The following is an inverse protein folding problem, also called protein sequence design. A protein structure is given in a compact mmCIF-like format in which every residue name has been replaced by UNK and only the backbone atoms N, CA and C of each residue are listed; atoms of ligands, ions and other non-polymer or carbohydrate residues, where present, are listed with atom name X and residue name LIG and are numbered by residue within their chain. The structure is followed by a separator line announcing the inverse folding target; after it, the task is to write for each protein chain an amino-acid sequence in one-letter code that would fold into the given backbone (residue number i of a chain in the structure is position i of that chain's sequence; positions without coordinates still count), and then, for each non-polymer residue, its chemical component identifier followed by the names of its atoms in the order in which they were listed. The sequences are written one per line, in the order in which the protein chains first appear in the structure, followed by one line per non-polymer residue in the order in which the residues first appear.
data_IF_445070262516
#
_entry.id   IF_445070262516
#
_cell.length_a   1.000
_cell.length_b   1.000
_cell.length_c   1.000
_cell.angle_alpha   90.00
_cell.angle_beta   90.00
_cell.angle_gamma   90.00
#
_symmetry.space_group_name_H-M   'P 1'
#
loop_
_entity.id
_entity.type
_entity.pdbx_description
1 polymer ?
#
# COMPACT_ATOMS: atom_id res chain seq x y z
N UNK A 1 -1.53 -13.42 3.37
CA UNK A 1 -1.86 -12.44 2.46
C UNK A 1 -0.72 -11.39 1.51
N UNK A 2 -1.03 -12.05 0.38
CA UNK A 2 0.30 -11.88 -0.44
C UNK A 2 0.90 -9.77 -0.53
N UNK A 3 0.10 -9.15 -0.56
CA UNK A 3 0.58 -7.80 -0.73
C UNK A 3 1.19 -7.53 0.67
N UNK A 4 0.87 -8.06 1.85
CA UNK A 4 1.83 -7.83 2.89
C UNK A 4 2.83 -9.11 3.47
N UNK A 5 3.15 -9.72 2.37
CA UNK A 5 4.10 -10.46 1.92
C UNK A 5 5.15 -9.69 0.98
N UNK A 6 4.90 -9.08 0.49
CA UNK A 6 5.62 -8.03 -0.55
C UNK A 6 5.95 -6.65 0.13
N UNK A 7 5.49 -6.37 1.18
CA UNK A 7 5.85 -5.16 2.28
C UNK A 7 6.86 -5.97 3.09
N UNK A 8 6.82 -7.16 3.33
CA UNK A 8 7.56 -7.59 4.64
C UNK A 8 8.97 -7.85 3.82
N UNK A 9 8.77 -8.83 2.96
CA UNK A 9 10.45 -9.25 2.25
C UNK A 9 10.78 -8.02 1.51
N UNK A 10 10.47 -6.74 1.89
CA UNK A 10 10.80 -5.48 0.96
C UNK A 10 12.57 -5.54 1.86
N UNK A 11 13.57 -5.23 0.91
CA UNK A 11 14.58 -5.07 1.98
C UNK A 11 15.28 -3.41 2.42
N UNK A 12 14.06 -3.69 3.47
CA UNK A 12 14.20 -1.99 4.23
C UNK A 12 14.25 -2.99 5.91
N UNK A 13 15.21 -1.76 6.45
CA UNK A 13 14.96 -1.62 8.07
C UNK A 13 13.57 -2.61 8.64
N UNK A 14 13.21 -2.79 9.75
CA UNK A 14 12.27 -3.22 10.60
C UNK A 14 11.16 -2.21 10.98
N UNK A 15 11.88 -1.02 11.01
CA UNK A 15 10.75 0.51 11.57
C UNK A 15 10.52 0.68 10.17
N UNK A 16 11.46 0.57 9.17
CA UNK A 16 11.23 1.13 7.64
C UNK A 16 9.88 0.64 7.31
N UNK A 17 9.88 -1.13 7.81
CA UNK A 17 8.65 -1.99 7.12
C UNK A 17 7.51 -1.62 7.86
N UNK A 18 7.59 -0.90 9.15
CA UNK A 18 6.53 -1.13 9.94
C UNK A 18 5.85 0.22 9.35
N UNK A 19 6.83 1.34 8.70
CA UNK A 19 6.13 2.64 8.39
C UNK A 19 5.37 2.13 6.82
N UNK A 20 5.43 1.27 5.88
CA UNK A 20 4.92 0.76 4.70
C UNK A 20 3.93 0.01 4.98
N UNK A 21 4.50 -0.55 6.16
CA UNK A 21 2.66 -1.48 6.49
C UNK A 21 1.88 -0.59 6.94
N UNK A 22 2.09 0.30 7.87
CA UNK A 22 1.11 1.28 8.57
C UNK A 22 0.21 1.93 7.21
N UNK A 23 0.99 2.18 6.20
CA UNK A 23 0.76 3.20 4.88
C UNK A 23 -0.61 2.47 4.23
N UNK A 24 0.68 1.12 4.18
CA UNK A 24 -0.93 0.28 3.25
C UNK A 24 -1.88 0.14 4.16
N UNK A 25 -2.32 0.06 5.19
CA UNK A 25 -3.32 -0.24 6.24
C UNK A 25 -3.96 1.01 5.84
N UNK A 26 -3.51 2.05 5.88
CA UNK A 26 -4.34 3.11 6.53
C UNK A 26 -4.93 3.14 4.84
N UNK A 27 -4.40 3.64 3.77
CA UNK A 27 -4.33 3.34 2.49
C UNK A 27 -5.22 2.45 1.74
N UNK A 28 -5.19 1.24 2.49
CA UNK A 28 -6.25 0.14 2.15
C UNK A 28 -7.87 1.12 2.73
N UNK A 29 -7.98 0.91 3.77
CA UNK A 29 -9.14 1.49 4.81
C UNK A 29 -9.52 2.72 3.81
N UNK A 30 -8.81 3.38 3.05
CA UNK A 30 -9.92 4.52 2.20
C UNK A 30 -10.35 4.21 1.12
N UNK A 31 -9.34 2.81 0.26
CA UNK A 31 -9.92 2.76 -0.91
C UNK A 31 -11.02 1.41 -0.91
N UNK A 32 -10.98 0.57 0.26
CA UNK A 32 -11.46 -0.27 0.59
C UNK A 32 -12.83 -0.84 -0.42
N UNK A 33 -13.55 0.12 0.15
CA UNK A 33 -15.08 0.43 0.09
C UNK A 33 -15.56 0.49 -1.79
N UNK A 34 -14.41 1.03 -2.52
CA UNK A 34 -14.48 1.69 -4.08
C UNK A 34 -14.61 0.03 -4.69
N UNK A 35 -13.76 -1.40 -4.05
CA UNK A 35 -13.60 -1.98 -4.91
C UNK A 35 -14.70 -3.04 -4.91
N UNK A 36 -15.52 -3.36 -3.85
CA UNK A 36 -16.89 -4.02 -3.95
C UNK A 36 -16.26 -5.36 -2.69
N UNK A 37 -16.78 -6.35 -2.82
CA UNK A 37 -16.73 -7.86 -2.22
C UNK A 37 -16.29 -8.59 -2.99
N UNK A 38 -16.12 -8.35 -4.67
CA UNK A 38 -15.05 -9.42 -5.25
C UNK A 38 -14.27 -9.80 -4.67
N UNK A 39 -13.14 -11.19 -4.30
CA UNK A 39 -12.30 -11.51 -3.45
C UNK A 39 -11.25 -11.15 -4.49
N UNK A 40 -11.47 -11.70 -5.73
CA UNK A 40 -10.22 -11.19 -6.79
C UNK A 40 -9.69 -9.94 -7.05
N UNK A 41 -10.70 -9.17 -6.93
CA UNK A 41 -10.96 -7.32 -7.89
C UNK A 41 -10.23 -7.07 -6.45
N UNK A 42 -10.35 -7.49 -4.95
CA UNK A 42 -10.11 -7.16 -3.44
C UNK A 42 -8.37 -7.37 -3.75
N UNK A 43 -7.90 -8.34 -4.28
CA UNK A 43 -6.62 -9.20 -4.13
C UNK A 43 -5.85 -8.37 -5.24
N UNK A 44 -6.47 -8.17 -5.98
CA UNK A 44 -5.46 -7.61 -7.39
C UNK A 44 -5.15 -6.09 -6.46
N UNK A 45 -6.43 -5.48 -6.20
CA UNK A 45 -6.08 -4.07 -5.72
C UNK A 45 -5.07 -3.88 -4.55
N UNK A 46 -4.90 -5.22 -3.61
CA UNK A 46 -4.33 -4.83 -2.90
C UNK A 46 -2.55 -4.41 -2.67
N UNK A 47 -2.40 -6.05 -4.00
CA UNK A 47 -1.42 -6.24 -4.91
C UNK A 47 -1.05 -4.74 -5.42
N UNK A 48 -1.88 -3.91 -5.93
CA UNK A 48 -1.51 -3.25 -6.72
C UNK A 48 -1.02 -1.83 -6.17
N UNK A 49 -1.82 -1.65 -4.81
CA UNK A 49 -1.53 -0.82 -3.63
C UNK A 49 -0.11 -0.98 -3.24
N UNK A 50 0.42 -2.31 -2.66
CA UNK A 50 1.59 -2.28 -1.97
C UNK A 50 2.86 -1.97 -2.95
N UNK A 51 2.63 -2.60 -4.73
CA UNK A 51 3.40 -2.19 -5.22
C UNK A 51 3.61 -0.78 -5.79
N UNK A 52 2.41 0.32 -5.39
CA UNK A 52 3.22 1.82 -5.37
C UNK A 52 3.75 2.43 -3.99
N UNK A 53 3.08 1.75 -2.91
CA UNK A 53 3.60 2.23 -1.90
C UNK A 53 5.11 2.16 -2.01
N UNK A 54 5.78 0.68 -2.31
CA UNK A 54 7.21 0.38 -2.46
C UNK A 54 7.46 0.92 -3.25
N UNK A 55 7.34 1.56 -4.63
CA UNK A 55 7.89 2.31 -5.76
C UNK A 55 8.23 4.39 -5.19
N UNK A 56 7.22 4.06 -4.11
CA UNK A 56 7.07 5.69 -3.45
C UNK A 56 8.29 5.63 -2.51
N UNK A 57 8.47 4.81 -1.48
CA UNK A 57 8.79 4.28 -0.60
C UNK A 57 10.90 4.51 -0.83
N UNK A 58 11.15 5.30 -1.19
CA UNK A 58 12.74 5.35 -1.68
C UNK A 58 13.13 6.17 -1.09
N UNK A 59 14.58 6.03 -0.54
CA UNK A 59 15.43 7.34 0.42
C UNK A 59 14.90 7.32 1.60
N UNK A 60 14.00 8.20 1.65
CA UNK A 60 13.83 9.49 3.04
C UNK A 60 12.53 9.12 2.83
N UNK A 61 11.73 8.78 2.40
CA UNK A 61 9.94 8.56 2.10
C UNK A 61 9.72 7.98 2.84
N UNK A 62 9.53 7.55 4.46
CA UNK A 62 8.72 6.56 4.93
C UNK A 62 7.74 7.33 5.87
N UNK A 63 7.21 8.19 5.93
CA UNK A 63 6.06 9.15 6.25
C UNK A 63 5.22 8.31 6.10
N UNK A 64 4.43 7.50 7.00
CA UNK A 64 3.21 6.18 6.60
C UNK A 64 1.95 7.53 6.78
N UNK A 65 1.70 8.52 6.28
CA UNK A 65 0.49 9.67 6.05
C UNK A 65 0.74 9.97 5.15
N UNK A 66 2.21 10.22 4.50
CA UNK A 66 2.17 10.84 2.95
C UNK A 66 2.51 9.53 2.27
N UNK A 67 2.85 8.15 2.34
CA UNK A 67 2.61 7.64 1.37
C UNK A 67 1.64 6.93 1.64
N UNK A 68 0.70 6.99 2.31
CA UNK A 68 -1.15 6.44 2.34
C UNK A 68 -1.36 7.79 1.54
N UNK A 69 -1.32 8.60 1.59
CA UNK A 69 -2.14 9.24 0.78
C UNK A 69 -1.81 10.01 -0.35
N UNK A 70 -0.33 9.30 -0.91
CA UNK A 70 0.31 9.40 -1.63
C UNK A 70 -0.35 8.13 -2.92
N UNK A 71 -0.29 6.94 -2.10
CA UNK A 71 -1.13 5.70 -2.81
C UNK A 71 -2.42 5.75 -3.07
N UNK A 72 -3.33 6.61 -2.26
CA UNK A 72 -4.94 6.67 -2.28
C UNK A 72 -4.84 7.77 -3.47
N UNK A 73 -4.10 8.51 -4.15
CA UNK A 73 -4.27 9.69 -5.11
C UNK A 73 -4.17 8.94 -6.30
N UNK A 74 -3.45 7.60 -6.24
CA UNK A 74 -2.70 7.04 -7.81
C UNK A 74 -3.70 6.05 -7.80
N UNK A 75 -4.23 5.49 -6.56
CA UNK A 75 -5.11 4.53 -6.86
C UNK A 75 -6.80 4.87 -7.70
N UNK A 76 -6.81 6.13 -7.19
CA UNK A 76 -8.68 6.84 -7.31
C UNK A 76 -8.44 7.13 -8.92
N UNK A 77 -6.89 7.65 -9.05
CA UNK A 77 -6.86 8.02 -10.69
C UNK A 77 -7.03 6.97 -11.64
N UNK A 78 -6.69 5.43 -11.13
CA UNK A 78 -6.77 4.53 -11.98
C UNK A 78 -7.63 3.56 -11.73
N UNK A 79 -8.91 4.31 -11.18
CA UNK A 79 -10.03 3.96 -11.24
C UNK A 79 -10.99 4.53 -12.27
#
# INVERSE_FOLDING_TARGET
MEARRLIENAPYDPSQLKALAEAFDRAWERIAPSFGTRSADMEAARLQLAGIILSFATKDAFDSDWLADTAVLIMETRL
#
